data_IF_827517973753
#
_entry.id   IF_827517973753
#
_cell.length_a   1.000
_cell.length_b   1.000
_cell.length_c   1.000
_cell.angle_alpha   90.00
_cell.angle_beta   90.00
_cell.angle_gamma   90.00
#
_symmetry.space_group_name_H-M   'P 1'
#
loop_
_entity.id
_entity.type
_entity.pdbx_description
1 polymer ?
#
# COMPACT_ATOMS: atom_id res chain seq x y z
N UNK A 1 -26.51 -2.74 43.53
CA UNK A 1 -27.34 -3.10 42.58
C UNK A 1 -28.25 -1.44 42.41
N UNK A 2 -27.61 -1.35 40.94
CA UNK A 2 -27.98 -0.87 39.69
C UNK A 2 -27.09 0.00 38.71
N UNK A 3 -26.86 -0.72 37.91
CA UNK A 3 -26.41 -0.48 36.86
C UNK A 3 -27.59 0.60 36.01
N UNK A 4 -26.84 2.14 35.79
CA UNK A 4 -28.04 2.85 35.57
C UNK A 4 -28.25 2.73 33.91
N UNK A 5 -28.79 1.97 33.46
CA UNK A 5 -29.31 1.91 32.45
C UNK A 5 -29.94 2.96 31.60
N UNK A 6 -29.33 3.73 30.70
CA UNK A 6 -29.66 4.67 29.70
C UNK A 6 -30.48 4.17 28.70
N UNK A 7 -31.61 3.85 28.70
CA UNK A 7 -32.48 3.43 27.56
C UNK A 7 -32.36 3.84 26.53
N UNK A 8 -31.47 4.00 25.65
CA UNK A 8 -31.49 4.11 23.90
C UNK A 8 -32.60 4.09 23.36
N UNK A 9 -33.73 5.04 23.09
CA UNK A 9 -34.85 5.01 22.24
C UNK A 9 -34.66 4.08 20.84
N UNK A 10 -33.91 3.98 20.43
CA UNK A 10 -33.36 3.07 19.61
C UNK A 10 -33.00 1.54 19.96
N UNK A 11 -34.07 0.68 19.79
CA UNK A 11 -33.48 -0.95 19.86
C UNK A 11 -32.37 -0.99 18.54
N UNK A 12 -30.98 -0.86 19.04
CA UNK A 12 -30.06 -1.71 18.00
C UNK A 12 -29.60 -2.68 18.41
N UNK A 13 -30.30 -3.79 17.10
CA UNK A 13 -30.16 -5.30 17.07
C UNK A 13 -28.45 -5.38 17.68
N UNK A 14 -28.17 -6.38 18.64
CA UNK A 14 -27.42 -6.40 19.38
C UNK A 14 -26.32 -6.66 18.96
N UNK A 15 -24.91 -5.78 19.36
CA UNK A 15 -23.95 -5.65 18.95
C UNK A 15 -23.22 -7.12 18.25
N UNK A 16 -22.33 -6.77 17.42
CA UNK A 16 -22.46 -7.81 16.90
C UNK A 16 -21.76 -8.95 17.53
N UNK A 17 -22.14 -9.99 17.04
CA UNK A 17 -21.39 -11.25 17.31
C UNK A 17 -20.66 -11.62 17.23
N UNK A 18 -18.97 -11.41 17.81
CA UNK A 18 -17.66 -11.44 17.43
C UNK A 18 -17.60 -12.69 18.03
N UNK A 19 -18.33 -14.06 17.78
CA UNK A 19 -17.60 -15.45 18.21
C UNK A 19 -16.90 -16.13 16.89
N UNK A 20 -16.03 -15.49 16.54
CA UNK A 20 -15.05 -15.61 15.65
C UNK A 20 -13.97 -15.70 16.69
N UNK A 21 -12.90 -15.51 16.10
CA UNK A 21 -11.18 -15.84 16.29
C UNK A 21 -11.09 -13.87 15.96
N UNK A 22 -10.87 -13.19 16.37
CA UNK A 22 -10.77 -11.72 15.88
C UNK A 22 -9.44 -11.72 15.63
N UNK A 23 -8.13 -12.19 16.74
CA UNK A 23 -7.17 -11.92 16.41
C UNK A 23 -6.46 -12.54 15.45
N UNK A 24 -6.58 -13.58 15.29
CA UNK A 24 -6.30 -14.68 14.41
C UNK A 24 -6.98 -14.05 12.80
N UNK A 25 -8.16 -13.40 12.73
CA UNK A 25 -8.49 -13.03 11.14
C UNK A 25 -7.55 -11.29 10.97
N UNK A 26 -7.28 -10.69 12.24
CA UNK A 26 -6.43 -9.40 12.27
C UNK A 26 -5.02 -9.71 11.79
N UNK A 27 -4.37 -10.68 12.06
CA UNK A 27 -3.04 -11.43 11.72
C UNK A 27 -3.24 -11.74 10.43
N UNK A 28 -3.92 -12.50 10.10
CA UNK A 28 -4.16 -13.09 8.70
C UNK A 28 -4.42 -12.15 7.51
N UNK A 29 -5.08 -10.74 7.84
CA UNK A 29 -5.36 -9.78 6.89
C UNK A 29 -4.18 -8.43 6.99
N UNK A 30 -3.32 -8.64 7.98
CA UNK A 30 -2.14 -7.54 8.47
C UNK A 30 -1.01 -8.88 7.18
N UNK A 31 -0.64 -9.86 7.51
CA UNK A 31 -0.19 -10.59 6.81
C UNK A 31 0.12 -11.03 5.49
N UNK A 32 -1.46 -10.63 4.76
CA UNK A 32 -1.88 -10.51 3.89
C UNK A 32 -1.47 -9.28 3.29
N UNK A 33 -1.98 -8.66 3.93
CA UNK A 33 -1.29 -6.70 3.20
C UNK A 33 0.21 -6.76 3.35
N UNK A 34 0.31 -7.11 3.99
CA UNK A 34 2.38 -7.02 4.13
C UNK A 34 2.93 -7.80 3.06
N UNK A 35 2.05 -9.04 2.83
CA UNK A 35 2.33 -9.88 1.33
C UNK A 35 2.07 -8.94 0.13
N UNK A 36 0.87 -8.80 0.07
CA UNK A 36 0.59 -7.90 -0.83
C UNK A 36 1.84 -6.66 -1.40
N UNK A 37 1.56 -6.03 -0.42
CA UNK A 37 2.71 -4.86 -0.56
C UNK A 37 4.12 -5.19 -1.02
N UNK A 38 4.83 -5.60 0.10
CA UNK A 38 6.06 -6.33 -0.18
C UNK A 38 6.12 -6.68 -1.73
N UNK A 39 5.60 -7.68 -2.29
CA UNK A 39 5.33 -7.93 -3.99
C UNK A 39 5.10 -6.85 -4.90
N UNK A 40 4.21 -6.23 -4.40
CA UNK A 40 3.60 -5.31 -5.70
C UNK A 40 4.19 -3.44 -5.38
N UNK A 41 4.66 -3.27 -4.32
CA UNK A 41 5.32 -2.09 -3.84
C UNK A 41 6.63 -2.05 -3.47
N UNK A 42 7.80 -2.88 -4.28
CA UNK A 42 9.15 -2.62 -3.85
C UNK A 42 9.65 -1.87 -4.76
N UNK A 43 9.44 -0.71 -5.63
CA UNK A 43 9.76 0.59 -5.90
C UNK A 43 9.59 1.70 -4.63
N UNK A 44 8.41 1.49 -3.98
CA UNK A 44 8.19 2.54 -3.34
C UNK A 44 9.06 2.33 -1.82
N UNK A 45 9.37 0.91 -1.59
CA UNK A 45 10.47 0.28 -0.52
C UNK A 45 11.29 1.04 -0.84
N UNK A 46 11.90 0.85 -1.87
CA UNK A 46 13.39 1.06 -2.59
C UNK A 46 13.34 3.07 -2.25
N UNK A 47 12.53 3.66 -3.14
CA UNK A 47 12.23 5.04 -2.82
C UNK A 47 12.62 5.63 -1.76
N UNK A 48 11.58 4.74 -0.29
CA UNK A 48 11.96 5.29 1.10
C UNK A 48 13.24 5.22 1.79
N UNK A 49 13.96 3.97 1.04
CA UNK A 49 15.01 3.54 2.18
C UNK A 49 16.30 4.85 1.43
N UNK A 50 16.30 5.29 -0.06
CA UNK A 50 17.20 6.13 -0.45
C UNK A 50 17.14 7.42 0.36
N UNK A 51 16.19 7.76 0.68
CA UNK A 51 15.56 8.81 1.78
C UNK A 51 16.19 8.35 3.00
N UNK A 52 16.54 7.61 3.34
CA UNK A 52 17.04 7.75 4.89
C UNK A 52 18.03 8.48 5.26
N UNK A 53 18.28 9.04 6.44
CA UNK A 53 19.23 9.73 6.83
C UNK A 53 20.82 8.64 6.30
N UNK A 54 22.13 9.05 5.54
CA UNK A 54 23.00 8.56 5.68
C UNK A 54 23.80 7.72 6.65
N UNK A 55 23.61 6.27 6.88
CA UNK A 55 24.26 5.91 8.17
C UNK A 55 24.40 4.30 7.71
N UNK A 56 26.13 3.42 8.25
CA UNK A 56 25.52 2.11 7.56
C UNK A 56 24.75 1.02 7.64
N UNK A 57 23.63 1.49 8.17
CA UNK A 57 22.69 0.51 8.72
C UNK A 57 21.51 1.03 7.32
N UNK A 58 21.66 2.27 7.01
CA UNK A 58 20.52 2.53 5.68
C UNK A 58 21.43 2.16 4.14
N UNK A 59 22.51 2.31 3.97
CA UNK A 59 23.29 1.67 3.51
C UNK A 59 23.00 0.17 3.06
N UNK A 60 22.69 -0.61 4.01
CA UNK A 60 22.14 -1.95 4.01
C UNK A 60 21.12 -2.49 3.64
N UNK A 61 19.99 -0.97 4.28
CA UNK A 61 18.83 -1.39 3.66
C UNK A 61 18.92 -0.88 2.29
N UNK A 62 19.13 0.02 1.97
CA UNK A 62 19.02 0.45 0.33
C UNK A 62 19.72 -0.17 -0.74
N UNK A 63 20.57 -1.29 -0.40
CA UNK A 63 21.49 -2.51 -0.89
C UNK A 63 20.28 -3.69 -0.95
N UNK A 64 19.36 -3.81 0.37
CA UNK A 64 18.60 -4.70 0.17
C UNK A 64 17.05 -4.32 -0.30
N UNK A 65 16.67 -3.43 -0.69
CA UNK A 65 15.85 -2.45 -1.02
C UNK A 65 16.05 -2.63 -2.75
N UNK A 66 17.23 -2.44 -3.25
CA UNK A 66 17.42 -2.58 -4.67
C UNK A 66 17.32 -3.50 -4.92
N UNK A 67 17.85 -5.30 -4.17
CA UNK A 67 17.80 -6.34 -4.98
C UNK A 67 16.86 -6.53 -4.74
N UNK A 68 16.16 -6.53 -3.65
CA UNK A 68 14.75 -6.68 -3.70
C UNK A 68 13.76 -6.74 -4.56
N UNK A 69 13.73 -5.06 -5.19
CA UNK A 69 13.05 -4.09 -6.52
C UNK A 69 13.16 -5.13 -7.84
N UNK A 70 14.38 -5.07 -8.07
CA UNK A 70 15.59 -6.29 -9.03
C UNK A 70 14.97 -7.50 -9.27
N UNK A 71 14.85 -8.30 -7.86
CA UNK A 71 14.28 -9.45 -8.06
C UNK A 71 12.91 -9.64 -8.53
N UNK A 72 11.80 -8.40 -8.00
CA UNK A 72 10.64 -8.62 -8.33
C UNK A 72 9.91 -8.20 -9.69
N UNK A 73 10.96 -6.97 -10.32
CA UNK A 73 10.69 -6.83 -12.05
C UNK A 73 11.48 -8.72 -12.67
N UNK A 74 12.34 -9.40 -11.79
CA UNK A 74 12.77 -10.19 -12.82
C UNK A 74 11.58 -11.28 -12.77
N UNK A 75 11.30 -11.51 -12.18
CA UNK A 75 9.62 -12.39 -11.31
C UNK A 75 8.58 -11.48 -12.37
N UNK A 76 8.47 -10.39 -13.02
CA UNK A 76 7.19 -10.00 -13.76
C UNK A 76 6.57 -9.01 -12.87
N UNK A 77 6.37 -9.64 -11.23
CA UNK A 77 5.09 -9.39 -10.32
C UNK A 77 5.19 -7.78 -10.64
N UNK A 78 6.33 -6.92 -11.08
CA UNK A 78 5.85 -5.89 -11.24
C UNK A 78 5.59 -5.26 -12.45
N UNK A 79 5.19 -5.84 -13.27
CA UNK A 79 5.14 -5.31 -15.11
C UNK A 79 3.49 -4.47 -14.79
N UNK A 80 2.52 -5.34 -14.28
CA UNK A 80 1.13 -4.67 -13.78
C UNK A 80 1.42 -3.06 -13.63
N UNK A 81 2.14 -3.08 -12.57
CA UNK A 81 2.57 -1.40 -12.16
C UNK A 81 3.12 -0.54 -12.94
N UNK A 82 4.09 -1.34 -14.16
CA UNK A 82 4.78 -0.63 -14.97
C UNK A 82 3.79 -0.42 -16.02
N UNK A 83 3.08 -0.80 -16.37
CA UNK A 83 2.32 -0.87 -17.72
C UNK A 83 0.94 0.06 -17.60
N UNK A 84 0.76 0.44 -16.04
CA UNK A 84 -0.07 1.46 -15.69
C UNK A 84 0.60 2.71 -15.32
N UNK A 85 1.48 2.75 -15.23
CA UNK A 85 2.74 4.16 -15.22
C UNK A 85 3.22 4.52 -16.08
N UNK A 86 3.91 3.47 -17.31
CA UNK A 86 3.69 3.79 -18.66
C UNK A 86 2.48 4.60 -19.24
N UNK A 87 1.16 3.68 -19.61
CA UNK A 87 0.10 4.38 -19.52
C UNK A 87 -0.32 6.01 -19.22
N UNK A 88 -0.46 6.11 -17.90
CA UNK A 88 -0.20 7.31 -17.22
C UNK A 88 0.55 8.23 -18.01
N UNK A 89 1.64 8.26 -17.59
CA UNK A 89 2.90 8.85 -18.29
C UNK A 89 2.74 8.95 -20.03
N UNK A 90 2.29 8.49 -20.68
CA UNK A 90 1.52 8.53 -22.29
C UNK A 90 0.36 9.58 -22.34
N UNK A 91 -0.96 9.29 -21.89
CA UNK A 91 -1.64 10.35 -21.37
C UNK A 91 -1.40 12.11 -20.52
N UNK A 92 -0.29 11.91 -20.01
CA UNK A 92 0.54 13.57 -19.20
C UNK A 92 1.22 13.66 -20.40
N UNK A 93 1.54 13.29 -21.35
CA UNK A 93 2.10 13.68 -22.98
C UNK A 93 1.00 14.05 -23.61
N UNK A 94 -0.01 13.52 -23.61
CA UNK A 94 -0.96 14.26 -24.54
C UNK A 94 -1.71 15.32 -24.30
N UNK A 95 -1.26 15.92 -25.17
CA UNK A 95 -1.42 17.54 -24.87
C UNK A 95 -3.24 17.29 -25.31
N UNK A 96 -3.62 18.12 -24.30
CA UNK A 96 -5.27 18.78 -24.77
C UNK A 96 -5.25 19.09 -26.01
N UNK A 97 -6.15 19.19 -27.28
CA UNK A 97 -6.20 19.31 -28.43
C UNK A 97 -6.27 20.73 -28.27
N UNK A 98 -5.55 21.33 -29.08
CA UNK A 98 -6.02 23.40 -28.60
C UNK A 98 -5.13 24.25 -28.88
N UNK A 99 -3.89 23.65 -27.31
CA UNK A 99 -2.61 23.84 -27.26
C UNK A 99 -1.96 24.33 -28.26
N UNK A 100 -1.91 24.90 -29.42
CA UNK A 100 -0.72 26.06 -30.28
C UNK A 100 -0.54 27.02 -29.50
N UNK A 101 1.17 26.97 -29.70
CA UNK A 101 1.74 27.91 -29.17
C UNK A 101 1.61 29.49 -29.25
N UNK A 102 1.20 30.38 -27.95
CA UNK A 102 1.24 31.50 -28.73
C UNK A 102 2.23 32.02 -28.77
N UNK A 103 2.39 32.87 -29.97
CA UNK A 103 3.55 33.30 -30.35
C UNK A 103 3.14 34.31 -30.94
#
# INVERSE_FOLDING_TARGET
MSEDHHPSPVDLPGGPDFHGRPLRWATIAIAVATLFLGLFNATAINGWAVELAPTPLSARIVAATEAWEETTEAIGIAAPRAWLHARWKALQTARFKGQEKAE
#
